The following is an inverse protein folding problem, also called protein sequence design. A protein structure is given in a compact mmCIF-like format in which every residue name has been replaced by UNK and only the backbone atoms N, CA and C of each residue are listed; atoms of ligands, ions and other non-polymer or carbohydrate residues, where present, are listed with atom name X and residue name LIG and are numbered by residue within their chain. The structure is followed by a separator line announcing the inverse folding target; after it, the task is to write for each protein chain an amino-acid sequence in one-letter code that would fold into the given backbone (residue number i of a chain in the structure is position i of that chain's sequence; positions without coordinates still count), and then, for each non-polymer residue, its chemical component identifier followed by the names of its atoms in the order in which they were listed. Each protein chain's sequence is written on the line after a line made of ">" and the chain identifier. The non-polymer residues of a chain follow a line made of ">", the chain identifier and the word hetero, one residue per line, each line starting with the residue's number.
data_IF_441930774308
#
_entry.id   IF_441930774308
#
_cell.length_a   1.000
_cell.length_b   1.000
_cell.length_c   1.000
_cell.angle_alpha   90.00
_cell.angle_beta   90.00
_cell.angle_gamma   90.00
#
_symmetry.space_group_name_H-M   'P 1'
#
loop_
_entity.id
_entity.type
_entity.pdbx_description
1 polymer ?
#
# COMPACT_ATOMS: atom_id res chain seq x y z
N UNK A 1 16.99 8.92 7.18
CA UNK A 1 17.35 7.50 7.74
C UNK A 1 16.19 7.10 8.69
N UNK A 2 14.99 7.85 8.43
CA UNK A 2 13.60 6.76 9.79
C UNK A 2 13.17 6.16 8.43
N UNK A 3 12.89 6.68 7.37
CA UNK A 3 11.95 6.09 6.53
C UNK A 3 12.66 4.69 5.55
N UNK A 4 13.74 4.58 5.65
CA UNK A 4 14.44 3.02 5.59
C UNK A 4 14.21 2.22 6.75
N UNK A 5 14.51 2.42 7.60
CA UNK A 5 14.15 1.85 9.31
C UNK A 5 12.82 1.09 8.83
N UNK A 6 11.88 2.36 8.39
CA UNK A 6 10.95 1.57 8.49
C UNK A 6 9.69 0.91 7.44
N UNK A 7 10.82 0.87 6.41
CA UNK A 7 9.99 -0.31 5.43
C UNK A 7 11.07 -1.21 5.61
N UNK A 8 12.57 -1.19 5.86
CA UNK A 8 13.01 -2.78 6.56
C UNK A 8 11.82 -3.03 7.79
N UNK A 9 11.65 -2.94 8.63
CA UNK A 9 10.48 -3.39 9.92
C UNK A 9 9.38 -3.62 9.06
N UNK A 10 8.89 -3.15 8.26
CA UNK A 10 7.31 -3.37 7.81
C UNK A 10 8.12 -4.91 6.76
N UNK A 11 9.04 -4.82 5.58
CA UNK A 11 9.41 -6.15 4.78
C UNK A 11 9.56 -7.13 5.83
N UNK A 12 10.51 -7.11 7.37
CA UNK A 12 10.66 -8.40 8.11
C UNK A 12 9.06 -8.52 8.67
N UNK A 13 7.99 -7.84 9.03
CA UNK A 13 6.56 -8.31 9.56
C UNK A 13 6.33 -8.64 8.71
N UNK A 14 5.87 -8.10 7.38
CA UNK A 14 5.43 -9.04 6.31
C UNK A 14 5.82 -10.12 5.99
N UNK A 15 7.28 -10.68 5.90
CA UNK A 15 7.57 -11.67 5.34
C UNK A 15 7.21 -12.71 6.29
N UNK A 16 7.81 -12.70 8.13
CA UNK A 16 6.94 -13.40 8.98
C UNK A 16 5.55 -13.48 8.77
N UNK A 17 4.69 -12.65 8.65
CA UNK A 17 3.42 -12.58 8.64
C UNK A 17 1.98 -12.95 7.72
N UNK A 18 2.70 -12.83 6.63
CA UNK A 18 2.41 -13.89 5.24
C UNK A 18 3.06 -14.89 4.81
N UNK A 19 4.41 -15.58 6.18
CA UNK A 19 5.34 -16.78 5.50
C UNK A 19 5.69 -17.03 3.88
N UNK A 20 5.97 -14.97 3.46
CA UNK A 20 6.50 -14.84 2.11
C UNK A 20 7.87 -15.53 2.21
N UNK A 21 8.23 -16.47 0.65
CA UNK A 21 9.18 -17.28 0.50
C UNK A 21 9.80 -16.35 -0.81
N UNK A 22 10.66 -15.52 -0.46
CA UNK A 22 12.05 -14.93 -0.99
C UNK A 22 12.44 -15.15 -2.67
N UNK A 23 12.14 -16.50 -2.97
CA UNK A 23 12.54 -17.29 -4.48
C UNK A 23 10.90 -17.28 -4.92
N UNK A 24 9.76 -17.70 -4.15
CA UNK A 24 8.36 -17.63 -4.73
C UNK A 24 7.53 -16.62 -4.94
N UNK A 25 7.68 -16.02 -4.24
CA UNK A 25 6.94 -14.64 -3.71
C UNK A 25 6.87 -13.40 -5.05
N UNK A 26 6.02 -13.07 -5.10
CA UNK A 26 6.10 -11.74 -6.70
C UNK A 26 5.27 -10.43 -5.54
N UNK A 27 6.18 -9.37 -5.23
CA UNK A 27 5.71 -8.48 -4.76
C UNK A 27 5.56 -6.92 -5.54
N UNK A 28 4.62 -6.72 -5.51
CA UNK A 28 4.29 -5.05 -6.53
C UNK A 28 4.34 -3.35 -5.30
N UNK A 29 5.19 -2.44 -5.92
CA UNK A 29 4.67 -1.60 -4.79
C UNK A 29 4.18 -0.58 -5.93
N UNK A 30 3.32 0.05 -5.63
CA UNK A 30 2.91 1.27 -6.44
C UNK A 30 3.10 2.46 -5.72
N UNK A 31 3.40 3.63 -6.74
CA UNK A 31 4.28 4.81 -6.00
C UNK A 31 5.34 4.42 -5.48
N UNK A 32 6.48 3.07 -6.34
CA UNK A 32 7.39 3.19 -5.58
C UNK A 32 8.90 3.71 -5.28
N UNK A 33 8.56 5.54 -5.68
CA UNK A 33 9.46 6.43 -5.73
C UNK A 33 10.46 5.77 -5.99
N UNK A 34 11.82 6.31 -5.84
CA UNK A 34 13.38 4.97 -6.22
C UNK A 34 13.89 4.01 -6.00
N UNK A 35 12.31 3.39 -5.45
CA UNK A 35 12.45 1.96 -5.14
C UNK A 35 12.60 1.49 -3.33
N UNK A 36 12.41 2.25 -2.44
CA UNK A 36 13.19 2.65 -1.16
C UNK A 36 12.20 1.19 -0.55
N UNK A 37 11.01 0.66 -0.63
CA UNK A 37 10.27 -0.01 0.03
C UNK A 37 10.91 -1.71 -0.66
N UNK A 38 10.90 -1.92 -1.68
CA UNK A 38 11.41 -2.91 -2.39
C UNK A 38 12.72 -2.93 -2.33
N UNK A 39 13.39 -2.16 -2.17
CA UNK A 39 15.03 -2.48 -1.95
C UNK A 39 15.16 -3.32 -0.32
N UNK A 40 14.16 -3.34 0.32
CA UNK A 40 14.18 -3.37 2.26
C UNK A 40 13.64 -4.90 1.49
N UNK A 41 12.91 -5.16 0.64
CA UNK A 41 12.73 -7.01 0.67
C UNK A 41 13.53 -7.52 -0.41
N UNK A 42 14.03 -6.56 -1.11
CA UNK A 42 15.46 -7.30 -2.02
C UNK A 42 16.37 -7.57 -0.77
N UNK A 43 16.98 -6.70 -0.38
CA UNK A 43 18.43 -6.95 0.84
C UNK A 43 17.96 -8.59 1.95
N UNK A 44 16.13 -8.80 1.94
CA UNK A 44 15.41 -9.98 2.25
C UNK A 44 15.45 -11.28 1.65
N UNK A 45 16.41 -10.71 0.52
CA UNK A 45 16.53 -12.17 -0.74
C UNK A 45 15.32 -12.03 -1.75
N UNK A 46 14.49 -11.09 -1.89
CA UNK A 46 13.43 -11.04 -2.92
C UNK A 46 13.71 -11.06 -4.16
N UNK A 47 13.58 -11.97 -5.04
CA UNK A 47 14.27 -11.96 -6.48
C UNK A 47 12.75 -11.00 -7.46
N UNK A 48 11.45 -11.40 -7.04
CA UNK A 48 10.36 -11.13 -7.80
C UNK A 48 9.55 -9.84 -7.57
N UNK A 49 10.10 -8.58 -7.84
CA UNK A 49 9.96 -7.21 -6.85
C UNK A 49 9.46 -6.54 -8.14
N UNK A 50 8.27 -5.62 -7.97
CA UNK A 50 8.37 -4.79 -9.05
C UNK A 50 8.03 -3.53 -8.97
N UNK A 51 8.26 -2.07 -9.31
CA UNK A 51 7.90 -1.09 -8.78
C UNK A 51 6.72 -0.50 -9.90
N UNK A 52 5.38 0.77 -9.62
CA UNK A 52 5.29 1.13 -10.70
C UNK A 52 5.21 2.45 -10.00
N UNK A 53 5.95 3.53 -11.11
CA UNK A 53 6.17 4.99 -10.41
C UNK A 53 6.40 5.98 -12.00
N UNK A 54 5.27 6.99 -11.40
CA UNK A 54 4.80 7.41 -12.95
C UNK A 54 6.04 8.45 -12.96
N UNK A 55 7.05 9.12 -11.57
CA UNK A 55 8.15 9.77 -12.00
C UNK A 55 9.06 9.17 -12.48
N UNK A 56 9.47 10.12 -14.20
CA UNK A 56 10.30 9.06 -15.00
C UNK A 56 12.10 9.15 -14.30
N UNK A 57 12.10 10.04 -13.41
CA UNK A 57 13.46 10.49 -12.95
C UNK A 57 13.61 9.28 -11.53
N UNK A 58 12.54 9.44 -11.00
CA UNK A 58 12.56 8.30 -9.82
C UNK A 58 12.71 7.05 -10.52
N UNK A 59 11.85 6.37 -11.19
CA UNK A 59 11.84 4.96 -11.76
C UNK A 59 13.21 4.40 -12.78
N UNK A 60 13.73 5.55 -12.91
CA UNK A 60 15.36 5.83 -13.60
C UNK A 60 16.47 5.74 -12.90
N UNK A 61 15.93 6.13 -11.19
CA UNK A 61 17.27 5.71 -10.14
C UNK A 61 17.02 4.41 -9.66
N UNK A 62 15.39 4.00 -9.66
CA UNK A 62 15.17 2.58 -9.17
C UNK A 62 15.76 1.53 -10.28
N UNK A 63 15.88 1.58 -11.34
CA UNK A 63 16.03 0.78 -12.18
C UNK A 63 17.65 1.01 -12.41
N UNK A 64 18.28 1.48 -12.03
CA UNK A 64 19.66 2.08 -11.87
C UNK A 64 20.18 0.71 -10.65
N UNK A 65 19.68 1.03 -9.67
CA UNK A 65 19.59 0.27 -8.16
C UNK A 65 19.33 -1.42 -8.44
N UNK A 66 18.83 -1.68 -9.86
CA UNK A 66 18.57 -2.97 -10.37
C UNK A 66 17.22 -3.35 -9.46
N UNK A 67 16.38 -2.21 -9.29
CA UNK A 67 14.90 -2.19 -8.61
C UNK A 67 13.72 -2.14 -10.16
N UNK A 68 13.62 -3.35 -10.55
CA UNK A 68 12.91 -3.30 -11.77
C UNK A 68 11.57 -2.51 -11.65
N UNK A 69 11.45 -1.44 -12.40
CA UNK A 69 10.28 -0.50 -12.26
C UNK A 69 9.27 0.10 -13.40
N UNK A 70 8.13 0.21 -13.67
CA UNK A 70 7.61 0.32 -14.62
C UNK A 70 7.33 1.86 -14.44
N UNK A 71 8.01 2.74 -15.51
CA UNK A 71 7.51 3.96 -15.60
C UNK A 71 5.94 4.29 -16.01
N UNK A 72 5.63 4.38 -14.98
CA UNK A 72 3.53 5.01 -15.71
C UNK A 72 2.97 5.08 -14.41
N UNK A 73 1.69 5.39 -14.78
CA UNK A 73 0.62 5.50 -13.71
C UNK A 73 0.08 3.77 -13.13
N UNK A 74 -0.72 3.07 -12.41
CA UNK A 74 -1.41 2.19 -12.19
C UNK A 74 -2.74 2.43 -12.92
N UNK A 75 -2.75 2.23 -13.95
CA UNK A 75 -4.03 2.40 -15.16
C UNK A 75 -4.74 1.25 -15.81
N UNK A 76 -5.80 1.14 -16.26
CA UNK A 76 -5.93 -0.24 -17.00
C UNK A 76 -5.38 -0.18 -18.22
N UNK A 77 -4.80 0.87 -19.07
CA UNK A 77 -4.22 0.94 -20.39
C UNK A 77 -2.55 0.32 -20.34
N UNK A 78 -2.43 0.52 -19.08
CA UNK A 78 -0.97 -0.23 -18.77
C UNK A 78 -0.88 -1.44 -17.78
N UNK A 79 -2.00 -2.26 -17.49
CA UNK A 79 -2.25 -3.05 -17.02
C UNK A 79 -1.31 -4.42 -17.85
N UNK A 80 -1.58 -4.27 -18.91
CA UNK A 80 -0.80 -5.31 -19.92
C UNK A 80 0.32 -5.41 -20.17
N UNK A 81 1.14 -4.33 -19.92
CA UNK A 81 2.78 -4.11 -19.59
C UNK A 81 3.41 -4.69 -17.79
N UNK A 82 1.93 -5.22 -16.86
CA UNK A 82 2.78 -5.24 -15.29
C UNK A 82 2.19 -6.95 -15.60
N UNK A 83 3.09 -7.74 -15.08
CA UNK A 83 2.85 -9.44 -14.64
C UNK A 83 2.04 -9.29 -13.65
N UNK A 84 0.87 -9.72 -13.59
CA UNK A 84 -0.49 -10.33 -13.13
C UNK A 84 0.16 -11.22 -11.83
N UNK A 85 -1.09 -11.84 -10.77
CA UNK A 85 -0.69 -12.77 -10.11
C UNK A 85 0.56 -12.08 -8.68
N UNK A 86 0.29 -11.62 -8.52
CA UNK A 86 1.09 -10.86 -7.19
C UNK A 86 0.69 -11.23 -5.74
N UNK A 87 1.79 -11.92 -5.01
CA UNK A 87 1.35 -12.15 -3.75
C UNK A 87 1.32 -10.76 -2.68
N UNK A 88 1.86 -10.30 -2.77
CA UNK A 88 1.63 -8.74 -2.15
C UNK A 88 1.76 -7.60 -3.03
N UNK A 89 1.09 -6.91 -2.90
CA UNK A 89 0.69 -5.21 -3.51
C UNK A 89 0.83 -4.33 -2.21
N UNK A 90 2.02 -3.45 -2.15
CA UNK A 90 2.04 -2.17 -1.46
C UNK A 90 1.93 -1.05 -2.30
N UNK A 91 0.98 -0.01 -1.36
CA UNK A 91 0.77 0.93 -1.92
C UNK A 91 0.65 2.30 -0.87
N UNK A 92 2.25 2.65 -0.51
CA UNK A 92 2.28 3.46 1.29
C UNK A 92 2.22 4.99 0.31
N UNK A 93 1.61 6.15 1.13
CA UNK A 93 1.40 7.03 0.72
C UNK A 93 0.91 7.68 -1.06
N UNK A 94 0.78 6.93 -1.35
CA UNK A 94 0.15 7.22 -2.76
C UNK A 94 -1.51 6.95 -3.28
N UNK A 95 -2.34 6.51 -2.17
CA UNK A 95 -3.54 6.32 -2.16
C UNK A 95 -4.80 7.67 -2.06
N UNK A 96 -3.82 8.86 -1.09
CA UNK A 96 -4.13 10.28 -1.06
C UNK A 96 -4.07 10.72 -1.91
N UNK A 97 -2.80 10.41 -3.07
CA UNK A 97 -2.62 11.43 -4.33
C UNK A 97 -3.23 10.92 -5.41
N UNK A 98 -4.37 10.37 -5.47
CA UNK A 98 -4.70 9.88 -6.60
C UNK A 98 -6.32 10.14 -6.82
N UNK A 99 -6.57 10.72 -8.13
CA UNK A 99 -8.03 11.41 -8.33
C UNK A 99 -8.40 9.90 -8.78
N UNK A 100 -8.20 8.83 -9.27
CA UNK A 100 -8.62 7.73 -10.12
C UNK A 100 -8.62 6.13 -9.16
N UNK A 101 -9.05 6.77 -7.52
CA UNK A 101 -9.16 6.09 -6.84
C UNK A 101 -9.98 4.52 -7.34
N UNK A 102 -10.81 4.85 -7.96
CA UNK A 102 -11.52 3.34 -8.21
C UNK A 102 -10.76 2.28 -9.45
N UNK A 103 -10.05 3.46 -10.50
CA UNK A 103 -9.72 2.77 -11.23
C UNK A 103 -8.20 1.74 -10.79
N UNK A 104 -7.43 2.64 -9.76
CA UNK A 104 -6.26 2.65 -9.32
C UNK A 104 -6.39 0.57 -8.38
N UNK A 105 -7.51 0.96 -7.67
CA UNK A 105 -8.45 -0.29 -6.87
C UNK A 105 -8.73 -1.89 -7.28
N UNK A 106 -9.29 -1.34 -8.71
CA UNK A 106 -9.60 -2.32 -9.62
C UNK A 106 -8.29 -3.01 -10.35
N UNK A 107 -7.24 -1.97 -10.79
CA UNK A 107 -6.16 -2.27 -11.13
C UNK A 107 -5.17 -3.19 -10.25
N UNK A 108 -5.09 -2.77 -9.00
CA UNK A 108 -4.58 -3.39 -7.61
C UNK A 108 -4.94 -5.05 -8.01
N UNK A 109 -6.40 -5.08 -7.90
CA UNK A 109 -7.17 -6.25 -7.36
C UNK A 109 -7.19 -7.39 -8.96
N UNK A 110 -7.18 -6.84 -9.91
CA UNK A 110 -6.58 -7.27 -11.11
C UNK A 110 -5.25 -8.12 -11.27
N UNK A 111 -4.16 -7.46 -10.72
CA UNK A 111 -2.84 -7.73 -10.36
C UNK A 111 -2.48 -8.66 -9.23
N UNK A 112 -3.35 -8.55 -7.89
CA UNK A 112 -3.61 -9.46 -6.87
C UNK A 112 -3.55 -11.38 -7.05
N UNK A 113 -2.83 -11.94 -7.07
CA UNK A 113 -3.44 -13.44 -7.19
C UNK A 113 -4.88 -13.42 -5.82
N UNK A 114 -5.19 -15.02 -6.28
CA UNK A 114 -6.70 -15.47 -5.07
C UNK A 114 -6.20 -15.36 -3.82
N UNK A 115 -5.19 -15.64 -3.38
CA UNK A 115 -4.48 -15.85 -1.72
C UNK A 115 -3.96 -14.27 -1.61
N UNK A 116 -3.19 -13.55 -2.35
CA UNK A 116 -2.33 -12.60 -2.24
C UNK A 116 -3.43 -11.18 -1.40
N UNK A 117 -2.21 -10.25 -0.73
CA UNK A 117 -2.54 -9.29 0.18
C UNK A 117 -2.12 -7.77 -0.49
N UNK A 118 -3.04 -6.99 -0.53
CA UNK A 118 -2.75 -5.37 -0.44
C UNK A 118 -2.67 -4.86 0.62
N UNK A 119 -1.58 -3.92 0.59
CA UNK A 119 -1.17 -3.10 2.46
C UNK A 119 -1.60 -2.06 1.52
N UNK A 120 -2.57 -0.89 2.24
CA UNK A 120 -2.34 0.44 2.01
C UNK A 120 -1.99 0.79 3.09
N UNK A 121 -0.91 1.94 2.77
CA UNK A 121 -0.68 3.08 4.34
C UNK A 121 -0.73 4.35 3.81
N UNK A 122 -1.72 5.10 4.86
CA UNK A 122 -1.89 6.16 4.19
C UNK A 122 -2.27 7.15 5.74
N UNK A 123 -1.99 8.48 5.38
CA UNK A 123 -2.10 9.13 6.44
C UNK A 123 -3.55 9.30 6.92
N UNK A 124 -3.92 9.19 8.72
CA UNK A 124 -4.37 9.12 9.41
C UNK A 124 -5.37 10.10 9.49
N UNK A 125 -6.64 10.64 9.09
CA UNK A 125 -7.47 11.61 8.99
C UNK A 125 -7.98 12.05 10.86
N UNK A 126 -7.98 11.23 11.39
CA UNK A 126 -7.95 11.47 12.77
C UNK A 126 -6.43 11.76 13.61
N UNK A 127 -5.87 11.08 13.50
CA UNK A 127 -4.66 12.20 13.77
C UNK A 127 -4.55 13.70 13.73
N UNK A 128 -5.00 13.87 12.09
CA UNK A 128 -4.54 15.29 11.52
C UNK A 128 -5.64 16.16 12.04
N UNK A 129 -6.70 15.76 12.53
CA UNK A 129 -7.93 16.43 13.59
C UNK A 129 -7.58 16.60 14.92
N UNK A 130 -6.46 15.29 15.22
CA UNK A 130 -6.56 15.83 17.26
C UNK A 130 -5.53 16.14 17.26
N UNK A 131 -4.30 16.21 16.12
CA UNK A 131 -2.92 16.81 16.73
C UNK A 131 -2.85 18.30 15.76
N UNK A 132 -4.07 18.64 15.30
CA UNK A 132 -4.25 20.15 14.80
C UNK A 132 -2.79 20.28 13.04
N UNK A 133 -2.51 18.77 12.65
CA UNK A 133 -1.40 19.08 11.90
C UNK A 133 -2.14 19.36 10.26
N UNK A 134 -2.59 20.77 10.66
CA UNK A 134 -3.04 21.82 9.56
C UNK A 134 -2.18 21.64 7.77
N UNK A 135 -0.55 21.94 8.21
CA UNK A 135 0.29 21.22 6.94
C UNK A 135 0.59 20.05 6.12
N UNK A 136 -0.87 19.01 6.89
CA UNK A 136 -1.11 18.12 5.94
C UNK A 136 -2.20 18.59 4.66
N UNK A 137 -3.06 19.65 4.49
CA UNK A 137 -3.53 20.27 3.89
C UNK A 137 -3.10 20.52 3.02
N UNK A 138 -2.75 20.53 1.48
CA UNK A 138 -1.92 21.07 0.30
C UNK A 138 -2.75 20.32 -0.60
N UNK A 139 -2.43 20.27 -1.77
CA UNK A 139 -3.09 20.61 -3.14
C UNK A 139 -2.55 18.83 -3.94
N UNK A 140 -1.40 18.38 -3.28
CA UNK A 140 -0.95 17.07 -3.61
C UNK A 140 -2.21 15.64 -3.04
N UNK A 141 -2.57 16.40 -1.65
CA UNK A 141 -3.73 15.31 -0.93
C UNK A 141 -4.99 15.80 -1.52
N UNK A 142 -5.58 14.78 -2.44
CA UNK A 142 -6.65 14.75 -3.33
C UNK A 142 -7.64 14.34 -1.94
N UNK A 143 -7.24 13.39 -1.29
CA UNK A 143 -8.14 12.47 -0.40
C UNK A 143 -7.70 12.81 1.13
N UNK A 144 -7.76 12.74 2.43
CA UNK A 144 -8.03 12.38 3.42
C UNK A 144 -8.92 11.02 4.14
N UNK A 145 -8.32 10.42 5.08
CA UNK A 145 -8.41 8.78 4.88
C UNK A 145 -8.86 8.74 6.56
N UNK A 146 -10.05 8.27 7.37
CA UNK A 146 -10.22 7.04 8.16
C UNK A 146 -10.55 6.33 7.80
N UNK A 147 -10.35 4.75 8.64
CA UNK A 147 -10.83 3.39 8.41
C UNK A 147 -12.03 3.39 8.16
N UNK A 148 -12.94 4.25 8.43
CA UNK A 148 -14.71 4.45 8.52
C UNK A 148 -14.90 4.34 6.61
N UNK A 149 -14.08 5.94 6.15
CA UNK A 149 -13.95 5.82 5.12
C UNK A 149 -13.10 4.74 4.01
N UNK A 150 -11.98 4.22 4.34
CA UNK A 150 -11.73 3.47 3.70
C UNK A 150 -12.54 2.50 3.44
N UNK A 151 -13.11 1.26 4.83
CA UNK A 151 -14.01 0.35 4.43
C UNK A 151 -14.87 0.74 3.47
N UNK A 152 -16.18 1.93 4.01
CA UNK A 152 -17.20 2.45 2.85
C UNK A 152 -16.32 2.46 1.17
N UNK A 153 -15.65 2.89 1.19
CA UNK A 153 -14.91 3.02 0.08
C UNK A 153 -14.52 1.46 -0.75
N UNK A 154 -14.19 0.51 -0.19
CA UNK A 154 -14.01 -0.89 -0.54
C UNK A 154 -15.36 -1.77 -0.16
N UNK A 155 -16.07 -1.27 0.20
CA UNK A 155 -17.19 -1.72 0.28
C UNK A 155 -17.74 -2.42 -1.68
N UNK A 156 -17.61 -1.59 -1.95
CA UNK A 156 -17.84 -1.68 -3.84
C UNK A 156 -17.14 -2.69 -4.41
N UNK A 157 -16.19 -3.30 -3.89
CA UNK A 157 -15.20 -4.58 -4.76
C UNK A 157 -15.80 -5.70 -3.54
N UNK A 158 -15.34 -6.87 -4.55
CA UNK A 158 -15.51 -8.24 -3.50
C UNK A 158 -14.30 -8.23 -2.59
N UNK A 159 -14.05 -7.72 -1.61
CA UNK A 159 -12.79 -7.77 -0.68
C UNK A 159 -13.23 -7.31 0.51
N UNK A 160 -12.35 -7.89 1.31
CA UNK A 160 -12.55 -7.53 2.84
C UNK A 160 -11.06 -6.71 3.48
N UNK A 161 -11.34 -5.41 4.11
CA UNK A 161 -10.20 -4.89 5.09
C UNK A 161 -10.36 -6.09 6.35
N UNK A 162 -9.33 -6.98 6.55
CA UNK A 162 -9.19 -7.83 7.48
C UNK A 162 -8.33 -7.18 9.01
N UNK A 163 -7.28 -6.35 8.76
CA UNK A 163 -6.46 -6.23 9.63
C UNK A 163 -6.14 -4.53 9.41
N UNK A 164 -6.25 -3.95 10.58
CA UNK A 164 -5.80 -2.57 10.24
C UNK A 164 -4.64 -1.63 11.41
N UNK A 165 -4.17 -1.26 11.47
CA UNK A 165 -3.05 -0.74 12.50
C UNK A 165 -2.52 0.66 12.06
N UNK A 166 -2.28 1.14 13.64
CA UNK A 166 -2.11 2.43 13.22
C UNK A 166 -0.34 2.67 13.81
N UNK A 167 0.03 3.84 12.81
CA UNK A 167 1.39 3.54 12.86
C UNK A 167 2.04 4.75 13.23
N UNK A 168 3.03 5.63 14.06
CA UNK A 168 3.65 6.45 14.00
C UNK A 168 4.61 6.77 12.84
N UNK A 169 4.29 6.48 11.38
CA UNK A 169 4.84 7.80 10.59
C UNK A 169 4.09 9.13 10.11
N UNK A 170 4.71 10.53 9.52
CA UNK A 170 4.04 11.48 9.13
C UNK A 170 3.18 12.12 9.91
N UNK A 171 3.25 11.97 11.15
CA UNK A 171 2.56 12.60 12.14
C UNK A 171 0.86 11.60 12.35
N UNK A 172 1.61 10.16 12.30
CA UNK A 172 0.50 9.10 12.39
C UNK A 172 -0.26 8.81 10.81
N UNK A 173 -0.46 7.52 10.57
CA UNK A 173 -0.65 7.09 9.70
C UNK A 173 -1.61 5.28 9.83
N UNK A 174 -2.18 5.26 8.69
CA UNK A 174 -3.26 3.77 9.52
C UNK A 174 -2.70 3.27 7.87
N UNK A 175 -2.77 1.70 8.14
CA UNK A 175 -2.23 0.51 7.49
C UNK A 175 -3.57 -0.46 7.32
N UNK A 176 -3.79 -0.75 5.86
CA UNK A 176 -4.79 -1.64 6.27
C UNK A 176 -4.41 -3.03 5.38
N UNK A 177 -4.78 -4.00 5.36
CA UNK A 177 -4.56 -4.89 4.90
C UNK A 177 -5.89 -5.71 4.11
N UNK A 178 -5.97 -5.84 3.13
CA UNK A 178 -7.30 -6.37 1.87
C UNK A 178 -6.76 -7.18 1.32
N UNK A 179 -7.94 -8.41 1.21
CA UNK A 179 -8.15 -9.49 0.82
C UNK A 179 -9.24 -9.85 -0.10
N UNK A 180 -9.06 -10.78 -1.20
CA UNK A 180 -10.27 -11.05 -2.47
C UNK A 180 -10.96 -11.50 -1.30
N UNK A 181 -12.25 -11.38 -1.79
CA UNK A 181 -13.82 -12.12 -1.57
C UNK A 181 -13.98 -11.64 0.41
N UNK A 182 -15.26 -11.77 0.59
CA UNK A 182 -15.82 -11.67 1.80
C UNK A 182 -15.66 -12.64 2.72
N UNK A 183 -14.89 -13.70 2.87
CA UNK A 183 -14.28 -14.83 4.01
C UNK A 183 -13.27 -14.97 4.86
N UNK A 184 -13.07 -13.76 4.88
CA UNK A 184 -11.70 -13.47 5.73
C UNK A 184 -12.16 -13.01 7.17
N UNK A 185 -11.65 -13.65 8.29
CA UNK A 185 -11.86 -13.13 9.96
C UNK A 185 -11.51 -12.09 9.82
N UNK A 186 -12.75 -10.52 10.07
CA UNK A 186 -12.04 -9.29 10.61
C UNK A 186 -10.99 -9.59 11.36
N UNK A 187 -10.09 -8.97 11.97
CA UNK A 187 -9.47 -9.24 13.37
C UNK A 187 -9.76 -8.23 14.12
N UNK A 188 -9.75 -8.15 15.51
CA UNK A 188 -10.10 -7.39 16.47
C UNK A 188 -9.78 -6.00 16.20
N UNK A 189 -8.64 -5.63 16.32
CA UNK A 189 -8.38 -4.00 15.73
C UNK A 189 -8.82 -3.42 14.57
N UNK A 190 -9.59 -3.85 13.86
CA UNK A 190 -10.29 -3.46 12.98
C UNK A 190 -12.05 -2.79 13.74
N UNK A 191 -12.15 -3.61 14.48
CA UNK A 191 -13.69 -2.87 15.29
C UNK A 191 -13.25 -1.84 16.27
N UNK A 192 -11.56 -2.14 17.11
CA UNK A 192 -11.12 -1.05 18.05
C UNK A 192 -11.39 0.23 17.30
N UNK A 193 -10.34 0.57 15.90
CA UNK A 193 -10.45 1.40 15.31
C UNK A 193 -11.35 2.37 15.01
N UNK A 194 -12.59 1.36 14.32
CA UNK A 194 -13.84 1.91 13.94
C UNK A 194 -14.76 2.60 14.84
N UNK A 195 -14.72 2.01 16.60
CA UNK A 195 -15.63 2.50 17.52
C UNK A 195 -14.24 3.32 18.28
N UNK A 196 -13.40 3.94 17.64
CA UNK A 196 -12.52 5.01 18.05
C UNK A 196 -13.13 6.40 17.43
N UNK A 197 -13.24 5.91 15.76
CA UNK A 197 -13.56 7.27 15.06
C UNK A 197 -15.29 7.09 15.23
N UNK A 198 -16.26 6.56 16.17
CA UNK A 198 -17.34 7.15 16.32
C UNK A 198 -17.60 7.96 17.12
N UNK A 199 -16.05 8.18 18.24
CA UNK A 199 -16.35 9.16 19.42
C UNK A 199 -15.97 10.28 19.01
#
# INVERSE_FOLDING_TARGET
>A
ESFRKHFKEAALKNKKNFKLKSKKTYIIDIGSNDGIALKAFKDLGFKKILGVEPAKNLAKKANKEKIKTFNGYLESKNLKKIKKNADLILASNVFAHSDKLKEMAECMFQLLNKKGVIIIEVQYLLNTLRDLTFDNIYHEHFNYWSLTSLVNFFKQFDCTIYRAEKINTHGGSIRIYIKKGKKEKIEKNVKIILQEEEK
#
